data_IF_267956731885
#
_entry.id   IF_267956731885
#
_cell.length_a   1.000
_cell.length_b   1.000
_cell.length_c   1.000
_cell.angle_alpha   90.00
_cell.angle_beta   90.00
_cell.angle_gamma   90.00
#
_symmetry.space_group_name_H-M   'P 1'
#
loop_
_entity.id
_entity.type
_entity.pdbx_description
1 polymer ?
#
# COMPACT_ATOMS: atom_id res chain seq x y z
N UNK A 1 18.72 -12.53 39.85
CA UNK A 1 17.66 -12.56 38.87
C UNK A 1 16.93 -11.27 38.64
N UNK A 2 17.43 -10.47 37.92
CA UNK A 2 16.82 -8.67 37.81
C UNK A 2 16.19 -8.77 36.75
N UNK A 3 15.14 -8.65 36.84
CA UNK A 3 14.07 -8.50 35.63
C UNK A 3 14.36 -6.83 35.04
N UNK A 4 14.77 -6.43 33.85
CA UNK A 4 14.87 -5.21 33.21
C UNK A 4 13.69 -4.24 32.89
N UNK A 5 12.62 -4.34 33.83
CA UNK A 5 12.26 -3.39 32.85
C UNK A 5 12.27 -2.41 32.19
N UNK A 6 12.25 -1.61 31.02
CA UNK A 6 12.52 -0.73 30.40
C UNK A 6 10.93 0.40 30.24
N UNK A 7 11.29 1.41 31.71
CA UNK A 7 10.25 2.21 32.28
C UNK A 7 10.34 3.49 30.47
N UNK A 8 9.38 3.92 30.20
CA UNK A 8 9.37 4.94 28.91
C UNK A 8 8.38 5.89 29.22
N UNK A 9 9.24 6.95 29.81
CA UNK A 9 8.62 8.20 29.82
C UNK A 9 7.47 9.09 29.10
N UNK A 10 6.18 9.49 30.18
CA UNK A 10 4.93 10.21 29.43
C UNK A 10 5.13 10.88 28.02
N UNK A 11 6.45 11.83 28.03
CA UNK A 11 6.65 13.02 27.31
C UNK A 11 7.03 12.02 26.03
N UNK A 12 7.71 10.74 25.62
CA UNK A 12 8.23 10.20 24.72
C UNK A 12 7.15 8.85 24.01
N UNK A 13 5.80 8.92 25.14
CA UNK A 13 4.78 8.37 24.22
C UNK A 13 4.29 9.18 23.73
N UNK A 14 4.09 10.54 24.43
CA UNK A 14 2.93 11.33 23.18
C UNK A 14 3.55 12.13 22.84
N UNK A 15 5.27 12.10 22.48
CA UNK A 15 5.79 12.42 21.28
C UNK A 15 5.15 11.40 19.76
N UNK A 16 5.55 10.27 20.95
CA UNK A 16 5.13 8.94 19.46
C UNK A 16 3.80 8.59 19.13
N UNK A 17 2.57 9.57 20.06
CA UNK A 17 1.43 9.44 19.40
C UNK A 17 1.34 10.51 18.37
N UNK A 18 1.41 11.79 18.63
CA UNK A 18 1.61 13.00 17.76
C UNK A 18 2.33 12.10 16.63
N UNK A 19 3.55 11.75 16.33
CA UNK A 19 3.99 11.64 14.99
C UNK A 19 3.25 10.38 14.78
N UNK A 20 2.83 9.17 15.05
CA UNK A 20 1.89 8.33 14.56
C UNK A 20 0.85 8.80 13.82
N UNK A 21 -0.33 9.77 14.15
CA UNK A 21 -0.91 10.47 14.19
C UNK A 21 -0.72 11.48 12.94
N UNK A 22 0.28 11.78 12.62
CA UNK A 22 0.93 12.99 11.42
C UNK A 22 1.13 11.84 10.44
N UNK A 23 1.50 10.33 10.60
CA UNK A 23 1.64 9.22 9.57
C UNK A 23 0.65 8.86 9.25
N UNK A 24 0.27 8.86 9.80
CA UNK A 24 -1.77 8.37 9.33
C UNK A 24 -2.34 9.74 8.87
N UNK A 25 -2.28 10.25 8.91
CA UNK A 25 -2.74 11.55 7.95
C UNK A 25 -2.15 11.80 6.68
N UNK A 26 -0.90 11.68 6.72
CA UNK A 26 0.06 11.97 5.76
C UNK A 26 -0.38 10.47 4.85
N UNK A 27 -0.34 9.43 5.31
CA UNK A 27 -0.73 8.23 4.45
C UNK A 27 -1.73 8.07 4.01
N UNK A 28 -2.87 8.35 4.69
CA UNK A 28 -4.35 8.81 3.75
C UNK A 28 -4.14 9.95 2.47
N UNK A 29 -3.43 10.77 2.55
CA UNK A 29 -3.24 11.79 2.24
C UNK A 29 -2.60 11.53 0.71
N UNK A 30 -1.48 10.79 0.71
CA UNK A 30 -0.65 10.26 -0.58
C UNK A 30 -1.76 9.01 -1.18
N UNK A 31 -2.78 8.05 -0.20
CA UNK A 31 -3.56 7.39 -0.94
C UNK A 31 -4.75 8.37 -1.52
N UNK A 32 -5.34 8.88 -1.37
CA UNK A 32 -6.15 9.99 -2.39
C UNK A 32 -5.31 10.58 -3.36
N UNK A 33 -3.96 11.07 -3.27
CA UNK A 33 -3.42 11.64 -4.63
C UNK A 33 -3.18 10.59 -5.30
N UNK A 34 -2.61 9.58 -5.59
CA UNK A 34 -2.16 8.24 -6.07
C UNK A 34 -4.06 7.41 -6.81
N UNK A 35 -5.03 7.35 -6.00
CA UNK A 35 -6.14 6.92 -6.69
C UNK A 35 -6.93 8.07 -7.80
N UNK A 36 -6.48 9.53 -7.39
CA UNK A 36 -6.66 10.94 -8.27
C UNK A 36 -5.93 10.65 -9.63
N UNK A 37 -4.74 9.86 -9.34
CA UNK A 37 -3.86 9.65 -10.69
C UNK A 37 -3.99 8.41 -11.18
N UNK A 38 -4.57 7.51 -10.51
CA UNK A 38 -5.27 6.31 -11.36
C UNK A 38 -6.55 6.54 -12.00
N UNK A 39 -7.50 7.53 -11.15
CA UNK A 39 -8.31 7.60 -11.87
C UNK A 39 -8.41 8.70 -13.22
N UNK A 40 -7.58 9.59 -13.34
CA UNK A 40 -7.11 10.29 -14.20
C UNK A 40 -6.74 9.34 -15.43
N UNK A 41 -6.05 8.21 -15.30
CA UNK A 41 -5.59 7.21 -16.04
C UNK A 41 -6.92 6.63 -16.78
N UNK A 42 -7.95 6.93 -16.15
CA UNK A 42 -9.79 5.98 -16.65
C UNK A 42 -9.42 4.98 -15.66
N UNK A 43 -8.82 4.37 -14.49
CA UNK A 43 -9.37 3.21 -13.68
C UNK A 43 -10.17 3.87 -12.85
N UNK A 44 -10.95 2.80 -11.89
CA UNK A 44 -11.89 3.03 -11.19
C UNK A 44 -11.94 2.29 -9.74
N UNK A 45 -12.40 2.98 -8.66
CA UNK A 45 -11.63 2.08 -7.48
C UNK A 45 -13.14 0.97 -7.41
N UNK A 46 -12.53 -0.24 -6.63
CA UNK A 46 -13.07 -1.24 -6.08
C UNK A 46 -12.68 -0.92 -4.58
N UNK A 47 -11.72 -1.05 -4.29
CA UNK A 47 -11.76 -0.86 -2.78
C UNK A 47 -10.73 -0.01 -1.86
N UNK A 48 -10.79 0.90 -0.90
CA UNK A 48 -9.57 1.19 -0.08
C UNK A 48 -9.35 0.36 0.97
N UNK A 49 -8.06 0.59 1.60
CA UNK A 49 -7.36 -0.28 2.76
C UNK A 49 -8.23 -1.62 3.17
N UNK A 50 -8.82 -2.33 1.77
CA UNK A 50 -8.84 -3.70 2.09
C UNK A 50 -7.87 -4.85 2.71
N UNK A 51 -8.41 -5.66 4.05
CA UNK A 51 -8.18 -6.26 4.97
C UNK A 51 -9.06 -7.91 4.77
N UNK A 52 -7.31 -8.36 4.06
CA UNK A 52 -7.98 -10.14 4.06
C UNK A 52 -7.53 -10.57 5.37
N UNK A 53 -8.15 -11.97 5.60
CA UNK A 53 -8.42 -12.69 6.51
C UNK A 53 -6.85 -12.98 7.10
N UNK A 54 -6.50 -13.43 5.85
CA UNK A 54 -5.19 -14.49 6.05
C UNK A 54 -3.99 -13.70 5.72
N UNK A 55 -4.16 -12.59 4.90
CA UNK A 55 -3.44 -11.96 4.18
C UNK A 55 -2.56 -10.51 5.12
N UNK A 56 -2.67 -9.52 4.18
CA UNK A 56 -2.17 -8.46 4.66
C UNK A 56 -3.38 -7.27 4.25
N UNK A 57 -3.02 -5.70 4.30
CA UNK A 57 -3.68 -4.78 3.97
C UNK A 57 -3.82 -4.50 2.87
N UNK A 58 -4.01 -4.27 1.87
CA UNK A 58 -4.57 -3.65 0.00
C UNK A 58 -4.67 -2.06 0.22
N UNK A 59 -3.47 -0.84 0.10
CA UNK A 59 -4.33 -0.01 0.28
C UNK A 59 -5.20 0.35 -0.70
N UNK A 60 -5.18 0.24 -1.99
CA UNK A 60 -5.72 0.19 -3.26
C UNK A 60 -6.14 -1.07 -3.87
N UNK A 61 -7.38 -0.91 -4.32
CA UNK A 61 -7.90 -2.13 -5.81
C UNK A 61 -8.59 -1.21 -6.34
N UNK A 62 -7.70 -1.10 -7.78
CA UNK A 62 -8.49 -0.49 -8.81
C UNK A 62 -8.47 -1.16 -9.87
N UNK A 63 -9.61 -0.56 -11.00
CA UNK A 63 -9.80 -1.91 -12.53
C UNK A 63 -9.97 -0.69 -13.45
N UNK A 64 -9.63 -1.58 -14.63
CA UNK A 64 -10.26 -0.73 -15.72
C UNK A 64 -10.20 -1.99 -16.93
N UNK A 65 -11.39 -2.18 -17.41
CA UNK A 65 -11.59 -3.14 -17.77
C UNK A 65 -11.46 -4.70 -17.09
N UNK A 66 -11.19 -5.47 -17.67
CA UNK A 66 -10.67 -7.00 -17.11
C UNK A 66 -8.93 -6.62 -15.79
N UNK A 67 -9.06 -5.63 -16.44
CA UNK A 67 -7.27 -5.37 -15.62
C UNK A 67 -8.16 -5.04 -14.15
N UNK A 68 -7.42 -5.91 -12.98
CA UNK A 68 -7.34 -5.62 -11.70
C UNK A 68 -5.99 -5.27 -11.28
N UNK A 69 -5.81 -4.16 -10.76
CA UNK A 69 -4.54 -3.32 -10.04
C UNK A 69 -4.59 -3.72 -8.55
N UNK A 70 -3.60 -4.00 -7.88
CA UNK A 70 -3.86 -4.20 -6.14
C UNK A 70 -2.36 -3.39 -6.10
N UNK A 71 -2.44 -1.93 -5.07
CA UNK A 71 -1.44 -0.71 -5.44
C UNK A 71 -1.09 -0.67 -3.94
N UNK A 72 0.60 -1.17 -3.05
CA UNK A 72 0.64 -0.33 -2.40
C UNK A 72 1.19 0.60 -2.27
N UNK A 73 0.46 1.63 -1.19
CA UNK A 73 1.41 3.41 -1.65
C UNK A 73 2.32 3.61 -0.38
N UNK A 74 3.15 4.51 -1.11
CA UNK A 74 4.10 4.97 0.15
C UNK A 74 4.79 5.90 -0.48
N UNK A 75 4.52 7.07 0.62
CA UNK A 75 5.37 8.25 0.56
C UNK A 75 6.76 8.25 0.16
N UNK A 76 7.84 8.69 -0.47
CA UNK A 76 9.32 9.07 -0.44
C UNK A 76 9.44 10.17 -0.03
N UNK A 77 10.77 10.19 0.11
CA UNK A 77 11.44 11.84 0.24
C UNK A 77 11.60 12.15 -0.88
N UNK A 78 12.05 11.13 -1.90
CA UNK A 78 12.26 11.76 -3.13
C UNK A 78 12.17 10.47 -4.21
N UNK A 79 11.79 10.52 -5.17
CA UNK A 79 12.25 9.31 -6.57
C UNK A 79 12.94 8.30 -6.29
N UNK A 80 14.02 8.97 -6.03
CA UNK A 80 15.52 8.53 -6.33
C UNK A 80 15.43 7.51 -4.96
N UNK A 81 15.13 6.31 -5.08
CA UNK A 81 15.54 5.32 -4.51
C UNK A 81 15.95 3.77 -5.42
N UNK A 82 16.66 3.57 -5.91
CA UNK A 82 17.30 2.32 -6.65
C UNK A 82 16.43 0.64 -5.66
N UNK A 83 16.10 0.85 -4.70
CA UNK A 83 15.66 -0.20 -3.37
C UNK A 83 14.15 -0.01 -3.50
N UNK A 84 13.09 0.87 -4.01
CA UNK A 84 12.20 1.05 -3.98
C UNK A 84 11.31 -0.19 -4.78
N UNK A 85 11.51 -1.51 -4.08
CA UNK A 85 10.48 -2.19 -4.50
C UNK A 85 9.50 -2.61 -3.33
N UNK A 86 8.63 -4.11 -3.74
CA UNK A 86 7.76 -4.78 -3.29
C UNK A 86 9.09 -6.12 -2.69
N UNK A 87 8.94 -5.23 -1.04
CA UNK A 87 9.78 -7.02 -0.34
C UNK A 87 8.99 -8.13 -0.41
N UNK A 88 9.75 -9.53 -0.73
CA UNK A 88 8.57 -10.84 -1.09
C UNK A 88 8.14 -11.23 -0.05
N UNK A 89 8.09 -10.60 1.05
CA UNK A 89 7.04 -10.80 2.16
C UNK A 89 5.99 -10.23 2.04
N UNK A 90 5.54 -8.97 1.64
CA UNK A 90 5.09 -8.01 1.53
C UNK A 90 4.12 -8.17 -0.05
N UNK A 91 4.80 -8.79 -0.73
CA UNK A 91 4.21 -8.96 -2.03
C UNK A 91 3.54 -10.60 -1.50
N UNK A 92 3.96 -11.56 -0.68
CA UNK A 92 2.69 -12.32 -0.50
C UNK A 92 1.96 -12.30 0.15
N UNK A 93 2.14 -11.44 1.27
CA UNK A 93 0.73 -10.99 1.95
C UNK A 93 -0.15 -10.31 1.00
N UNK A 94 -0.05 -9.31 0.58
CA UNK A 94 -0.74 -8.87 -0.88
C UNK A 94 -1.32 -9.97 -1.95
N UNK A 95 -0.35 -11.04 -2.37
CA UNK A 95 -1.21 -12.06 -3.36
C UNK A 95 -2.15 -12.59 -2.49
N UNK A 96 -2.05 -13.11 -0.92
CA UNK A 96 -2.84 -13.99 -0.35
C UNK A 96 -4.18 -12.81 -0.02
N UNK A 97 -4.30 -11.70 -0.18
CA UNK A 97 -5.59 -10.85 0.09
C UNK A 97 -6.27 -10.78 -1.17
N UNK A 98 -5.37 -10.53 -1.88
CA UNK A 98 -5.62 -10.39 -3.36
C UNK A 98 -6.46 -11.94 -4.45
N UNK A 99 -6.04 -12.75 -3.78
CA UNK A 99 -6.53 -14.19 -3.92
C UNK A 99 -8.09 -14.29 -3.24
N UNK A 100 -7.92 -13.73 -1.25
CA UNK A 100 -9.68 -13.93 -1.13
C UNK A 100 -10.35 -12.78 -1.73
N UNK A 101 -9.79 -11.61 -1.98
CA UNK A 101 -10.83 -10.89 -3.06
C UNK A 101 -11.60 -11.02 -3.56
N UNK A 102 -10.64 -11.45 -4.75
CA UNK A 102 -11.06 -12.09 -6.33
C UNK A 102 -11.88 -13.55 -5.35
N UNK A 103 -12.09 -13.85 -4.93
CA UNK A 103 -13.31 -15.12 -4.48
C UNK A 103 -14.49 -14.55 -3.91
N UNK A 104 -14.85 -13.18 -3.56
CA UNK A 104 -15.25 -12.53 -3.73
C UNK A 104 -16.10 -12.18 -5.10
N UNK A 105 -15.66 -12.17 -6.08
CA UNK A 105 -16.54 -11.82 -7.43
C UNK A 105 -16.24 -12.73 -7.91
N UNK A 106 -17.07 -13.88 -8.23
CA UNK A 106 -16.56 -15.15 -9.73
C UNK A 106 -17.35 -15.13 -10.64
N UNK A 107 -17.79 -13.77 -11.05
CA UNK A 107 -18.02 -13.25 -12.83
C UNK A 107 -16.22 -12.81 -13.03
N UNK A 108 -15.18 -12.65 -12.33
CA UNK A 108 -13.97 -11.87 -12.58
C UNK A 108 -12.93 -12.91 -12.71
N UNK A 109 -13.01 -14.49 -13.08
CA UNK A 109 -12.65 -15.80 -13.19
C UNK A 109 -11.00 -15.75 -13.91
N UNK A 110 -11.18 -14.24 -15.03
CA UNK A 110 -10.24 -14.08 -16.31
C UNK A 110 -9.47 -13.07 -15.83
N UNK A 111 -9.55 -11.75 -14.61
CA UNK A 111 -9.34 -11.18 -14.75
C UNK A 111 -7.71 -10.56 -15.11
N UNK A 112 -6.93 -10.18 -15.69
CA UNK A 112 -5.64 -9.62 -15.34
C UNK A 112 -5.65 -8.93 -13.99
N UNK A 113 -4.03 -9.31 -13.50
CA UNK A 113 -4.09 -8.98 -12.36
C UNK A 113 -2.29 -7.85 -12.30
N UNK A 114 -2.14 -6.86 -11.81
CA UNK A 114 -1.05 -6.56 -11.85
C UNK A 114 -1.26 -6.22 -9.90
N UNK A 115 0.31 -5.95 -9.80
CA UNK A 115 0.90 -5.45 -8.27
C UNK A 115 1.87 -4.71 -8.69
N UNK A 116 1.31 -3.42 -8.26
CA UNK A 116 1.47 -1.48 -7.99
C UNK A 116 2.36 -1.62 -6.71
N UNK A 117 3.19 -0.68 -6.59
CA UNK A 117 4.00 -0.08 -5.79
C UNK A 117 3.67 1.73 -6.28
N UNK A 118 3.12 2.20 -5.84
CA UNK A 118 3.12 3.92 -6.37
C UNK A 118 3.54 4.80 -5.02
N UNK A 119 4.62 5.48 -5.42
CA UNK A 119 5.07 6.08 -5.05
C UNK A 119 4.92 8.02 -4.86
N UNK A 120 4.66 8.72 -3.58
CA UNK A 120 4.23 9.73 -3.94
C UNK A 120 5.48 10.52 -2.94
N UNK A 121 6.10 11.47 -4.05
CA UNK A 121 7.29 12.03 -3.37
C UNK A 121 6.66 13.62 -1.96
N UNK A 122 7.70 14.23 -1.37
CA UNK A 122 7.13 15.46 -0.72
C UNK A 122 6.77 17.22 -2.03
N UNK A 123 6.92 16.84 -3.34
CA UNK A 123 6.81 17.68 -4.23
C UNK A 123 4.76 16.96 -4.95
N UNK A 124 4.65 15.79 -4.80
CA UNK A 124 3.81 15.49 -4.74
C UNK A 124 3.58 14.86 -6.23
N UNK A 125 4.81 14.42 -6.58
CA UNK A 125 4.94 13.84 -8.10
C UNK A 125 4.83 12.32 -7.48
N UNK A 126 3.75 11.67 -8.86
CA UNK A 126 3.71 9.90 -9.03
C UNK A 126 4.51 9.14 -9.46
N UNK A 127 5.40 8.59 -9.01
CA UNK A 127 5.86 7.26 -9.43
C UNK A 127 4.94 5.96 -9.39
N UNK A 128 4.72 5.20 -10.64
CA UNK A 128 4.16 3.86 -10.57
C UNK A 128 5.10 2.68 -11.02
N UNK A 129 5.39 2.44 -9.96
CA UNK A 129 6.44 1.02 -10.49
C UNK A 129 5.31 -0.14 -10.37
N UNK A 130 4.70 -0.52 -12.03
CA UNK A 130 4.04 -1.48 -12.55
C UNK A 130 4.79 -2.69 -12.24
N UNK A 131 3.85 -4.04 -12.37
CA UNK A 131 4.45 -5.07 -11.72
C UNK A 131 5.69 -4.93 -11.01
N UNK A 132 5.76 -4.46 -9.75
CA UNK A 132 6.75 -4.60 -8.82
C UNK A 132 7.25 -6.33 -8.43
N UNK A 133 7.90 -6.40 -9.32
CA UNK A 133 9.05 -7.94 -9.41
C UNK A 133 9.90 -8.48 -8.67
N UNK A 134 9.85 -9.49 -8.07
CA UNK A 134 11.01 -9.55 -7.89
C UNK A 134 12.07 -9.80 -8.63
N UNK A 135 13.26 -9.39 -8.36
CA UNK A 135 14.95 -9.20 -8.46
C UNK A 135 15.23 -11.10 -8.55
N UNK A 136 15.44 -11.84 -9.72
CA UNK A 136 16.43 -13.23 -10.02
C UNK A 136 16.30 -14.18 -9.09
#
# INVERSE_FOLDING_TARGET
MSINVRWRSPAMDESRKHRGAMAHHAGASAEAQIEAHYHAEGFSTRARRWRGRHGGEIDLILCRGPLLVFVEVKRAATHAGAAEHLRPAQLRRIATSAAEFLALDPERTDADIRFDLALLDAQGEVEIIQNAHMFD
#
